data_IF_635680992715
#
_entry.id   IF_635680992715
#
_cell.length_a   1.000
_cell.length_b   1.000
_cell.length_c   1.000
_cell.angle_alpha   90.00
_cell.angle_beta   90.00
_cell.angle_gamma   90.00
#
_symmetry.space_group_name_H-M   'P 1'
#
loop_
_entity.id
_entity.type
_entity.pdbx_description
1 polymer ?
#
# COMPACT_ATOMS: atom_id res chain seq x y z
N UNK A 1 2.73 -4.63 24.08
CA UNK A 1 3.00 -5.17 22.87
C UNK A 1 3.57 -4.80 22.26
N UNK A 2 4.15 -5.77 21.33
CA UNK A 2 5.48 -5.93 20.78
C UNK A 2 5.97 -4.95 19.44
N UNK A 3 6.92 -4.37 19.45
CA UNK A 3 7.16 -3.66 18.26
C UNK A 3 6.75 -3.63 17.16
N UNK A 4 6.44 -4.77 16.79
CA UNK A 4 5.15 -5.23 15.54
C UNK A 4 4.12 -4.63 14.97
N UNK A 5 3.32 -4.67 16.75
CA UNK A 5 2.21 -4.48 17.13
C UNK A 5 1.74 -3.17 17.43
N UNK A 6 3.10 -2.53 17.75
CA UNK A 6 2.88 -0.48 17.44
C UNK A 6 3.01 -0.15 16.17
N UNK A 7 4.13 -0.75 15.63
CA UNK A 7 3.66 -0.50 14.58
C UNK A 7 3.05 -0.84 13.13
N UNK A 8 2.30 -2.00 13.61
CA UNK A 8 1.09 -2.47 12.62
C UNK A 8 -0.01 -1.19 13.12
N UNK A 9 0.13 -0.81 14.55
CA UNK A 9 -1.29 -0.14 15.04
C UNK A 9 -1.10 1.02 14.77
N UNK A 10 0.52 1.78 14.43
CA UNK A 10 0.08 3.34 13.81
C UNK A 10 -0.33 3.33 12.49
N UNK A 11 -0.71 2.06 11.62
CA UNK A 11 -1.38 2.16 10.13
C UNK A 11 -2.85 1.95 10.58
N UNK A 12 -3.53 1.06 11.56
CA UNK A 12 -4.69 0.78 11.75
C UNK A 12 -4.97 1.78 12.71
N UNK A 13 -4.44 3.32 13.08
CA UNK A 13 -4.93 4.32 14.09
C UNK A 13 -5.32 5.19 12.83
N UNK A 14 -5.04 5.42 11.61
CA UNK A 14 -5.39 5.99 10.16
C UNK A 14 -6.23 5.66 9.57
N UNK A 15 -7.18 4.09 10.04
CA UNK A 15 -8.21 3.87 8.88
C UNK A 15 -9.04 4.64 9.78
N UNK A 16 -10.31 5.51 8.82
CA UNK A 16 -11.71 6.00 9.93
C UNK A 16 -12.46 5.84 10.45
N UNK A 17 -12.82 4.24 9.53
CA UNK A 17 -13.83 3.49 10.02
C UNK A 17 -13.71 2.31 9.72
N UNK A 18 -14.40 0.90 10.79
CA UNK A 18 -14.80 0.02 10.56
C UNK A 18 -14.91 -0.51 9.37
N UNK A 19 -15.32 0.35 8.02
CA UNK A 19 -15.72 -0.37 6.99
C UNK A 19 -14.53 -0.27 5.95
N UNK A 20 -13.33 -0.92 6.68
CA UNK A 20 -12.36 -0.19 5.82
C UNK A 20 -11.81 -1.34 4.22
N UNK A 21 -12.69 -1.79 4.16
CA UNK A 21 -12.83 -2.19 2.38
C UNK A 21 -13.76 -1.07 1.81
N UNK A 22 -14.64 0.02 2.11
CA UNK A 22 -15.01 1.00 1.94
C UNK A 22 -13.90 2.01 1.65
N UNK A 23 -13.24 2.32 3.02
CA UNK A 23 -11.86 2.88 3.19
C UNK A 23 -10.56 2.93 2.30
N UNK A 24 -10.56 1.41 2.09
CA UNK A 24 -9.89 0.76 0.38
C UNK A 24 -10.41 1.64 -0.43
N UNK A 25 -11.24 1.87 -0.97
CA UNK A 25 -11.46 2.60 -2.43
C UNK A 25 -11.42 4.32 -1.94
N UNK A 26 -11.88 4.76 -1.09
CA UNK A 26 -11.79 6.04 -0.57
C UNK A 26 -9.91 6.41 -0.56
N UNK A 27 -9.29 5.17 -0.03
CA UNK A 27 -7.77 5.77 -0.29
C UNK A 27 -7.36 5.65 -1.91
N UNK A 28 -8.12 5.32 -2.54
CA UNK A 28 -7.60 4.50 -3.33
C UNK A 28 -7.78 5.77 -4.61
N UNK A 29 -8.94 6.09 -4.17
CA UNK A 29 -9.47 7.26 -5.40
C UNK A 29 -8.68 8.50 -4.70
N UNK A 30 -8.51 8.68 -3.77
CA UNK A 30 -7.38 10.08 -3.04
C UNK A 30 -6.44 10.20 -3.76
N UNK A 31 -5.69 9.43 -3.57
CA UNK A 31 -4.37 8.92 -4.43
C UNK A 31 -4.39 8.70 -5.96
N UNK A 32 -5.66 8.47 -6.82
CA UNK A 32 -5.86 8.45 -8.07
C UNK A 32 -5.92 10.01 -8.26
N UNK A 33 -7.02 10.48 -7.82
CA UNK A 33 -7.05 12.12 -7.88
C UNK A 33 -5.92 12.73 -7.66
N UNK A 34 -5.31 13.14 -6.88
CA UNK A 34 -3.88 13.46 -6.55
C UNK A 34 -2.90 13.10 -7.83
N UNK A 35 -2.41 11.77 -8.35
CA UNK A 35 -1.80 11.59 -9.38
C UNK A 35 -2.63 12.47 -10.73
N UNK A 36 -3.55 11.60 -10.98
CA UNK A 36 -4.35 12.55 -12.18
C UNK A 36 -4.18 14.03 -12.48
N UNK A 37 -4.09 14.97 -11.70
CA UNK A 37 -3.92 16.17 -11.77
C UNK A 37 -2.47 16.84 -12.41
N UNK A 38 -1.44 16.11 -11.73
CA UNK A 38 0.21 15.90 -12.15
C UNK A 38 0.31 15.64 -13.52
N UNK A 39 1.30 16.70 -14.12
CA UNK A 39 2.24 16.52 -15.20
C UNK A 39 3.46 15.42 -15.16
N UNK A 40 3.78 14.90 -16.32
CA UNK A 40 5.01 14.22 -16.10
C UNK A 40 6.46 14.81 -15.18
N UNK A 41 6.17 15.60 -15.66
CA UNK A 41 7.51 16.81 -15.30
C UNK A 41 7.02 16.80 -13.33
N UNK A 42 5.85 17.13 -13.34
CA UNK A 42 5.42 17.15 -11.85
C UNK A 42 6.11 15.65 -11.34
N UNK A 43 5.32 14.85 -11.66
CA UNK A 43 5.18 13.36 -11.14
C UNK A 43 6.77 12.87 -10.77
N UNK A 44 8.26 13.58 -11.38
CA UNK A 44 9.31 13.39 -11.26
C UNK A 44 9.97 14.22 -10.10
N UNK A 45 9.32 15.13 -9.30
CA UNK A 45 9.15 15.75 -8.44
C UNK A 45 10.12 15.02 -6.82
N UNK A 46 10.98 15.41 -6.24
CA UNK A 46 11.21 14.88 -5.13
C UNK A 46 11.58 15.97 -3.86
N UNK A 47 11.06 15.75 -2.56
CA UNK A 47 11.32 17.07 -2.06
C UNK A 47 12.49 17.22 -0.96
N UNK A 48 13.64 16.39 -1.47
CA UNK A 48 14.97 16.77 -1.15
C UNK A 48 15.97 15.51 -1.76
N UNK A 49 17.15 15.94 -1.63
CA UNK A 49 18.19 14.87 -2.09
C UNK A 49 17.80 13.25 -1.61
N UNK A 50 17.92 12.52 -2.30
CA UNK A 50 17.92 10.98 -2.07
C UNK A 50 16.42 10.70 -1.65
N UNK A 51 15.40 11.56 -1.80
CA UNK A 51 14.06 11.02 -1.60
C UNK A 51 13.63 10.69 -2.76
N UNK A 52 12.59 9.68 -2.71
CA UNK A 52 12.08 8.50 -3.37
C UNK A 52 10.88 10.53 -4.34
N UNK A 53 11.42 10.21 -5.83
CA UNK A 53 10.05 10.76 -6.53
C UNK A 53 8.78 10.65 -6.24
N UNK A 54 7.43 11.76 -6.84
CA UNK A 54 5.88 10.86 -6.70
C UNK A 54 6.02 9.75 -7.24
N UNK A 55 6.36 9.33 -8.74
CA UNK A 55 6.18 8.30 -9.16
C UNK A 55 7.03 7.29 -8.26
N UNK A 56 8.59 7.03 -7.83
CA UNK A 56 9.18 5.93 -6.93
C UNK A 56 8.04 5.74 -6.01
N UNK A 57 6.97 6.61 -5.37
CA UNK A 57 6.27 6.78 -4.14
C UNK A 57 4.99 5.93 -4.64
N UNK A 58 4.57 5.90 -5.70
CA UNK A 58 3.11 5.30 -6.70
C UNK A 58 3.59 3.89 -6.51
N UNK A 59 4.78 3.67 -7.14
CA UNK A 59 5.53 2.59 -7.37
C UNK A 59 5.40 1.69 -6.08
N UNK A 60 5.78 2.20 -5.29
CA UNK A 60 6.53 1.82 -3.79
C UNK A 60 4.82 1.28 -3.41
N UNK A 61 3.79 2.13 -3.43
CA UNK A 61 2.14 1.52 -3.59
C UNK A 61 1.52 0.81 -3.75
N UNK A 62 1.86 0.50 -5.37
CA UNK A 62 1.48 -0.57 -6.14
C UNK A 62 2.40 -1.76 -5.40
N UNK A 63 3.59 -1.66 -5.53
CA UNK A 63 4.22 -3.25 -4.92
C UNK A 63 4.29 -3.31 -3.78
N UNK A 64 3.64 -2.79 -2.86
CA UNK A 64 4.07 -3.15 -1.27
C UNK A 64 2.12 -3.57 -1.59
N UNK A 65 1.21 -3.47 -2.34
CA UNK A 65 -0.39 -3.56 -2.25
C UNK A 65 0.13 -5.14 -2.98
N UNK A 66 0.71 -5.71 -3.88
CA UNK A 66 0.85 -6.53 -4.20
C UNK A 66 1.39 -7.95 -3.35
N UNK A 67 2.59 -7.08 -2.28
CA UNK A 67 3.36 -8.51 -1.15
C UNK A 67 2.29 -8.24 -0.36
N UNK A 68 1.40 -7.42 0.07
CA UNK A 68 0.26 -7.09 1.16
C UNK A 68 -0.95 -8.51 0.69
N UNK A 69 -1.61 -8.43 -0.67
CA UNK A 69 -2.29 -9.28 -1.27
C UNK A 69 -1.57 -10.53 -1.16
N UNK A 70 -0.66 -10.57 -1.95
CA UNK A 70 0.08 -12.22 -1.75
C UNK A 70 0.33 -12.85 -0.39
N UNK A 71 0.58 -11.90 0.64
CA UNK A 71 0.03 -12.73 1.64
C UNK A 71 -1.00 -13.05 2.38
N UNK A 72 -2.21 -12.18 2.01
CA UNK A 72 -3.15 -11.93 2.74
C UNK A 72 -4.13 -13.37 1.83
N UNK A 73 -3.89 -13.67 0.97
CA UNK A 73 -4.06 -14.88 -0.20
C UNK A 73 -3.48 -15.92 0.20
N UNK A 74 -2.23 -16.36 0.56
CA UNK A 74 -1.76 -17.54 1.04
C UNK A 74 -2.28 -17.67 2.28
N UNK A 75 -2.37 -16.55 3.48
CA UNK A 75 -3.12 -17.28 4.83
C UNK A 75 -4.06 -17.12 4.38
N UNK A 76 -5.30 -16.86 3.45
CA UNK A 76 -6.66 -16.89 3.59
C UNK A 76 -6.94 -18.50 3.08
N UNK A 77 -6.03 -19.61 2.30
CA UNK A 77 -5.63 -20.25 2.43
C UNK A 77 -5.21 -21.27 2.83
N UNK A 78 -4.79 -20.90 4.04
CA UNK A 78 -4.55 -22.06 5.52
C UNK A 78 -2.64 -22.19 5.14
N UNK A 79 -2.35 -21.76 3.76
CA UNK A 79 -0.70 -21.80 3.51
C UNK A 79 -0.24 -21.76 4.70
N UNK A 80 0.65 -22.77 5.39
CA UNK A 80 1.78 -22.66 6.77
C UNK A 80 2.99 -21.85 6.01
N UNK A 81 2.91 -21.63 5.08
CA UNK A 81 4.75 -21.50 4.50
C UNK A 81 4.66 -19.23 5.19
N UNK A 82 5.50 -19.33 5.60
CA UNK A 82 6.69 -18.52 5.92
C UNK A 82 7.07 -17.53 5.33
N UNK A 83 6.61 -16.20 4.82
CA UNK A 83 6.50 -15.31 3.80
C UNK A 83 8.02 -14.23 4.20
N UNK A 84 8.31 -14.13 3.18
CA UNK A 84 9.70 -12.95 3.55
C UNK A 84 9.14 -11.64 4.29
N UNK A 85 10.05 -10.56 4.56
CA UNK A 85 9.89 -9.42 4.39
C UNK A 85 10.46 -8.64 2.90
N UNK A 86 10.71 -7.30 2.85
CA UNK A 86 11.06 -6.74 1.66
C UNK A 86 11.53 -5.77 1.86
N UNK A 87 12.76 -5.00 1.35
CA UNK A 87 13.57 -3.97 1.58
C UNK A 87 12.95 -2.96 0.18
N UNK A 88 12.15 -2.19 1.04
CA UNK A 88 11.40 -0.92 0.36
C UNK A 88 12.25 -0.04 -0.29
N UNK A 89 13.67 0.59 -0.32
CA UNK A 89 14.61 1.17 -0.75
C UNK A 89 15.12 0.71 -1.74
N UNK A 90 15.72 -0.90 -1.72
CA UNK A 90 16.71 -2.00 -2.64
C UNK A 90 15.18 -1.48 -3.67
N UNK A 91 14.15 -2.00 -3.11
CA UNK A 91 13.02 -1.75 -4.66
C UNK A 91 12.83 -0.81 -5.24
N UNK A 92 12.17 0.09 -4.40
CA UNK A 92 12.39 1.61 -5.34
C UNK A 92 13.16 1.98 -6.13
N UNK A 93 14.73 1.73 -5.31
CA UNK A 93 16.08 2.07 -6.25
C UNK A 93 15.61 1.34 -7.08
N UNK A 94 15.10 0.15 -7.45
CA UNK A 94 15.35 -1.18 -8.86
C UNK A 94 13.59 -1.19 -8.92
N UNK A 95 12.78 0.02 -9.62
CA UNK A 95 11.94 0.09 -9.36
C UNK A 95 11.45 0.33 -11.13
N UNK A 96 12.78 1.26 -11.82
CA UNK A 96 12.57 1.90 -13.03
C UNK A 96 11.49 3.40 -13.26
N UNK A 97 10.86 3.35 -12.03
CA UNK A 97 9.12 4.28 -11.75
C UNK A 97 9.30 5.27 -12.70
N UNK A 98 10.67 6.05 -13.01
CA UNK A 98 10.77 7.51 -13.09
C UNK A 98 10.93 7.11 -15.11
N UNK A 99 11.61 5.68 -15.45
CA UNK A 99 11.62 5.97 -16.93
C UNK A 99 9.79 5.33 -17.17
N UNK A 100 8.73 5.06 -16.30
CA UNK A 100 7.48 4.86 -16.86
C UNK A 100 6.86 5.99 -16.99
N UNK A 101 5.74 5.94 -18.05
CA UNK A 101 4.58 6.77 -17.88
C UNK A 101 3.81 7.15 -16.96
N UNK A 102 3.55 8.34 -16.29
CA UNK A 102 2.74 8.61 -14.95
C UNK A 102 1.69 7.53 -15.23
N UNK A 103 0.53 7.90 -16.45
CA UNK A 103 -0.32 7.45 -16.79
C UNK A 103 -0.60 5.65 -16.95
N UNK A 104 0.70 5.09 -17.26
CA UNK A 104 0.90 3.62 -17.25
C UNK A 104 1.20 3.52 -15.84
N UNK A 105 1.57 3.92 -14.93
CA UNK A 105 1.61 3.78 -13.14
C UNK A 105 0.37 4.11 -12.73
N UNK A 106 -0.56 5.13 -13.02
CA UNK A 106 -1.74 5.32 -12.67
C UNK A 106 -2.89 4.16 -12.91
N UNK A 107 -2.84 3.57 -13.78
CA UNK A 107 -3.81 2.80 -14.51
C UNK A 107 -3.21 1.36 -14.03
N UNK A 108 -1.85 0.64 -13.59
CA UNK A 108 -1.49 0.12 -12.58
C UNK A 108 -2.30 0.04 -11.10
N UNK A 109 -1.94 1.42 -10.66
CA UNK A 109 -2.47 0.94 -8.91
C UNK A 109 -3.94 1.28 -9.11
N UNK A 110 -4.59 1.80 -10.41
CA UNK A 110 -6.28 1.42 -9.97
C UNK A 110 -6.69 -0.23 -10.16
N UNK A 111 -6.05 -0.88 -11.49
CA UNK A 111 -6.28 -2.08 -11.29
C UNK A 111 -6.01 -2.86 -9.92
N UNK A 112 -4.46 -2.59 -9.38
CA UNK A 112 -4.02 -3.39 -8.32
C UNK A 112 -5.13 -3.28 -7.28
N UNK A 113 -5.48 -1.60 -6.86
CA UNK A 113 -6.56 -1.45 -5.87
C UNK A 113 -7.90 -2.44 -6.18
N UNK A 114 -8.34 -1.98 -7.28
CA UNK A 114 -9.58 -2.77 -7.52
C UNK A 114 -9.85 -4.77 -7.68
N UNK A 115 -8.44 -4.79 -8.12
CA UNK A 115 -8.31 -6.66 -7.16
C UNK A 115 -8.30 -6.88 -6.29
N UNK A 116 -7.39 -5.65 -5.22
CA UNK A 116 -7.40 -5.91 -4.09
C UNK A 116 -9.09 -5.83 -3.35
N UNK A 117 -9.81 -4.70 -3.44
CA UNK A 117 -10.83 -4.63 -3.27
C UNK A 117 -11.67 -5.88 -3.54
N UNK A 118 -12.22 -6.60 -4.66
CA UNK A 118 -12.78 -7.53 -4.72
C UNK A 118 -12.43 -8.50 -4.39
N UNK A 119 -10.97 -8.79 -4.00
CA UNK A 119 -9.97 -10.01 -3.10
C UNK A 119 -10.77 -10.43 -1.67
N UNK A 120 -10.63 -8.98 -1.23
CA UNK A 120 -11.33 -9.15 0.33
C UNK A 120 -12.86 -8.94 0.15
N UNK A 121 -13.56 -8.07 -0.61
CA UNK A 121 -14.96 -8.46 -0.78
C UNK A 121 -15.33 -9.87 -0.59
N UNK A 122 -14.42 -10.70 -1.17
CA UNK A 122 -14.86 -12.39 -1.44
C UNK A 122 -14.99 -12.98 -0.83
N UNK A 123 -13.82 -12.59 0.63
CA UNK A 123 -13.41 -13.59 1.43
C UNK A 123 -14.78 -14.01 2.55
N UNK A 124 -14.77 -15.05 3.26
CA UNK A 124 -15.29 -15.15 4.39
C UNK A 124 -14.88 -14.33 5.88
N UNK A 125 -15.66 -14.46 6.70
CA UNK A 125 -15.60 -14.12 8.16
C UNK A 125 -14.23 -15.28 8.88
N UNK A 126 -14.17 -16.55 8.17
CA UNK A 126 -13.22 -17.14 8.63
C UNK A 126 -12.13 -17.15 7.94
N UNK A 127 -12.09 -16.87 6.40
CA UNK A 127 -10.78 -16.26 5.92
C UNK A 127 -10.40 -15.41 6.53
N UNK A 128 -11.03 -14.26 6.72
CA UNK A 128 -10.58 -13.01 7.40
C UNK A 128 -9.72 -13.03 8.67
N UNK A 129 -10.15 -14.38 9.38
CA UNK A 129 -9.63 -14.38 10.81
C UNK A 129 -8.10 -15.20 10.59
N UNK A 130 -8.16 -15.83 9.46
CA UNK A 130 -6.85 -16.60 8.78
C UNK A 130 -5.60 -15.80 9.49
N UNK A 131 -5.04 -16.83 10.17
CA UNK A 131 -3.49 -16.17 10.82
C UNK A 131 -2.52 -16.81 9.90
N UNK A 132 -1.27 -15.68 9.41
CA UNK A 132 -0.01 -16.66 9.04
C UNK A 132 1.26 -15.89 9.41
N UNK A 133 2.37 -16.05 9.17
CA UNK A 133 3.27 -15.89 9.14
C UNK A 133 4.15 -15.37 8.07
N UNK A 134 4.67 -13.65 8.63
CA UNK A 134 5.46 -13.02 7.91
C UNK A 134 6.62 -12.08 8.27
N UNK A 135 7.80 -12.27 7.98
CA UNK A 135 9.26 -11.21 8.57
C UNK A 135 9.18 -12.17 10.09
N UNK A 136 9.00 -13.47 10.54
CA UNK A 136 9.07 -13.46 11.82
C UNK A 136 7.56 -12.78 12.63
N UNK A 137 6.85 -12.58 11.95
CA UNK A 137 5.99 -12.10 12.65
C UNK A 137 3.95 -12.61 12.07
N UNK A 138 3.48 -12.75 13.73
CA UNK A 138 2.29 -13.79 13.32
C UNK A 138 1.14 -12.30 12.74
N UNK A 139 0.46 -12.28 11.77
CA UNK A 139 -0.28 -11.22 11.40
C UNK A 139 -1.99 -11.69 10.57
N UNK A 140 -3.02 -11.29 10.93
CA UNK A 140 -4.53 -11.58 10.47
C UNK A 140 -4.52 -11.07 9.04
N UNK A 141 -5.92 -11.95 7.88
CA UNK A 141 -6.11 -11.58 6.79
C UNK A 141 -6.40 -10.33 7.00
N UNK A 142 -7.77 -10.26 7.70
CA UNK A 142 -8.25 -8.76 8.07
C UNK A 142 -7.52 -8.01 8.20
N UNK A 143 -6.01 -7.75 8.80
CA UNK A 143 -5.49 -6.88 9.79
C UNK A 143 -4.31 -6.33 8.33
N UNK A 144 -4.01 -7.44 7.17
CA UNK A 144 -3.39 -7.19 6.12
C UNK A 144 -4.29 -6.23 5.55
N UNK A 145 -5.50 -6.22 5.50
CA UNK A 145 -6.52 -5.47 4.38
C UNK A 145 -6.56 -3.88 5.16
N UNK A 146 -6.75 -3.92 6.52
CA UNK A 146 -6.69 -2.68 6.91
C UNK A 146 -5.44 -2.04 7.07
N UNK A 147 -3.97 -2.33 7.04
CA UNK A 147 -2.24 -2.35 6.46
C UNK A 147 -2.47 -1.48 5.66
N UNK A 148 -3.10 -2.09 4.50
CA UNK A 148 -3.08 -1.38 3.00
C UNK A 148 -3.76 -0.21 2.57
N UNK A 149 -5.03 -0.13 3.46
CA UNK A 149 -5.89 1.25 3.75
C UNK A 149 -4.79 2.30 4.52
N UNK A 150 -4.31 1.90 5.52
CA UNK A 150 -3.64 2.52 6.76
C UNK A 150 -2.47 2.82 6.04
N UNK A 151 -1.56 2.58 5.13
CA UNK A 151 -0.08 2.49 4.35
C UNK A 151 -0.42 3.35 3.33
N UNK A 152 -2.20 3.22 2.56
CA UNK A 152 -1.80 4.47 1.79
C UNK A 152 -2.27 5.74 1.86
N UNK A 153 -2.82 5.89 3.26
CA UNK A 153 -3.29 6.96 4.35
C UNK A 153 -1.98 7.60 4.17
N UNK A 154 -1.30 7.02 4.71
CA UNK A 154 0.35 7.40 5.81
C UNK A 154 0.78 8.44 4.25
N UNK A 155 0.66 7.44 3.26
CA UNK A 155 1.97 8.13 1.92
C UNK A 155 1.04 9.44 1.29
N UNK A 156 -0.25 9.12 0.94
CA UNK A 156 -0.90 10.65 1.52
C UNK A 156 -0.56 11.94 2.06
N UNK A 157 -0.75 11.40 3.60
CA UNK A 157 -0.37 12.25 4.80
C UNK A 157 1.55 12.99 4.12
N UNK A 158 2.03 11.95 3.71
CA UNK A 158 3.50 12.33 3.53
C UNK A 158 3.41 13.42 2.27
N UNK A 159 3.06 13.01 1.40
CA UNK A 159 2.85 14.14 -0.09
C UNK A 159 2.36 15.05 0.31
N UNK A 160 0.96 15.00 1.49
CA UNK A 160 0.58 16.94 1.86
C UNK A 160 1.48 17.03 2.58
N UNK A 161 2.44 16.74 3.65
CA UNK A 161 3.43 17.32 4.74
C UNK A 161 5.21 17.96 4.24
N UNK A 162 5.04 17.34 2.94
CA UNK A 162 6.74 17.00 2.24
C UNK A 162 6.71 17.39 0.77
N UNK A 163 6.10 16.77 -0.07
CA UNK A 163 5.88 17.40 -1.43
C UNK A 163 5.13 18.58 -1.31
N UNK A 164 3.99 18.93 -1.39
CA UNK A 164 2.81 19.74 -1.55
C UNK A 164 3.60 20.95 -1.06
N UNK A 165 3.77 21.83 -0.03
CA UNK A 165 4.36 22.85 0.13
C UNK A 165 5.86 23.51 -0.66
N UNK A 166 6.37 22.46 -1.79
CA UNK A 166 7.76 22.90 -2.13
C UNK A 166 7.03 22.01 -3.68
N UNK A 167 6.03 21.63 -4.39
CA UNK A 167 5.62 21.78 -5.53
C UNK A 167 5.08 23.05 -5.93
#
# INVERSE_FOLDING_TARGET
>A
MTDFEKYIQAYLDLVPSENWIEEMDFAGAKTFEFYSQLSEEQSLFAYDEGKWSLKELLQHLIDTERVFNYRALTFARQDKVELPGFDEELWAKNSEANDRALESLIDEFSFVRKANVLFFEGLSDEALSQTGLANGNSIQVETIGKLIVGHNIHHLNIIKERYAPKM
#
